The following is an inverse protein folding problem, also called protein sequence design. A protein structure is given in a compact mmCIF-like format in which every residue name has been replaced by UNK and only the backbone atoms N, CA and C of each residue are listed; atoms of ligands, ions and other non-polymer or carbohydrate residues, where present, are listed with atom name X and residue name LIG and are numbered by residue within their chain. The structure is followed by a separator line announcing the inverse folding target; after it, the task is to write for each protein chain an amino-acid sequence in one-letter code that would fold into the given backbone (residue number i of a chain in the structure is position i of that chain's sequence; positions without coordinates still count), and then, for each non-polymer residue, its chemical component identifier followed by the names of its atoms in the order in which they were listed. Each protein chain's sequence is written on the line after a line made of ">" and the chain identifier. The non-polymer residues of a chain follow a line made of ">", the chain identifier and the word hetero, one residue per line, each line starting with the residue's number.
data_IF_887602906352
#
_entry.id   IF_887602906352
#
_cell.length_a   1.000
_cell.length_b   1.000
_cell.length_c   1.000
_cell.angle_alpha   90.00
_cell.angle_beta   90.00
_cell.angle_gamma   90.00
#
_symmetry.space_group_name_H-M   'P 1'
#
loop_
_entity.id
_entity.type
_entity.pdbx_description
1 polymer ?
#
# COMPACT_ATOMS: atom_id res chain seq x y z
N UNK A 1 -7.78 -56.01 -16.07
CA UNK A 1 -7.26 -54.77 -15.29
C UNK A 1 -7.18 -53.54 -16.02
N UNK A 2 -8.61 -53.12 -15.18
CA UNK A 2 -8.78 -51.54 -15.39
C UNK A 2 -8.70 -50.88 -14.50
N UNK A 3 -7.67 -50.50 -13.87
CA UNK A 3 -7.60 -49.70 -12.89
C UNK A 3 -6.59 -48.25 -13.36
N UNK A 4 -7.21 -47.32 -13.62
CA UNK A 4 -6.60 -45.95 -13.74
C UNK A 4 -6.86 -45.02 -15.31
N UNK A 5 -8.02 -44.89 -15.85
CA UNK A 5 -8.76 -44.18 -16.31
C UNK A 5 -9.04 -42.98 -15.31
N UNK A 6 -9.68 -43.11 -14.18
CA UNK A 6 -10.25 -42.28 -13.27
C UNK A 6 -9.73 -41.71 -12.00
N UNK A 7 -8.44 -41.76 -12.11
CA UNK A 7 -7.18 -40.85 -11.39
C UNK A 7 -6.81 -39.82 -12.02
N UNK A 8 -6.40 -40.23 -13.29
CA UNK A 8 -5.96 -38.77 -13.85
C UNK A 8 -6.89 -37.98 -14.02
N UNK A 9 -8.21 -37.84 -14.53
CA UNK A 9 -9.24 -36.35 -14.49
C UNK A 9 -9.93 -36.32 -13.40
N UNK A 10 -9.46 -36.69 -12.47
CA UNK A 10 -9.55 -35.49 -11.25
C UNK A 10 -8.36 -35.19 -10.44
N UNK A 11 -7.18 -35.75 -11.02
CA UNK A 11 -6.22 -34.60 -10.93
C UNK A 11 -5.88 -33.73 -11.23
N UNK A 12 -6.10 -32.68 -10.79
CA UNK A 12 -4.99 -31.52 -10.56
C UNK A 12 -6.07 -30.28 -12.09
N UNK A 13 -7.28 -30.55 -11.55
CA UNK A 13 -7.96 -29.14 -12.46
C UNK A 13 -7.44 -27.86 -11.72
N UNK A 14 -5.96 -27.67 -11.01
CA UNK A 14 -6.20 -25.72 -10.33
C UNK A 14 -7.28 -25.08 -11.72
N UNK A 15 -7.79 -24.62 -11.20
CA UNK A 15 -8.76 -23.95 -12.35
C UNK A 15 -7.61 -22.67 -12.57
N UNK A 16 -7.53 -22.63 -13.58
CA UNK A 16 -6.50 -20.71 -14.31
C UNK A 16 -7.03 -19.73 -12.96
N UNK A 17 -8.57 -19.50 -12.37
CA UNK A 17 -8.49 -18.83 -11.16
C UNK A 17 -7.92 -19.04 -9.92
N UNK A 18 -7.64 -20.27 -9.84
CA UNK A 18 -7.25 -20.66 -9.20
C UNK A 18 -5.64 -20.63 -8.56
N UNK A 19 -4.99 -20.34 -9.69
CA UNK A 19 -3.70 -20.53 -9.68
C UNK A 19 -3.19 -18.70 -9.87
N UNK A 20 -4.23 -17.99 -10.68
CA UNK A 20 -4.53 -16.59 -10.40
C UNK A 20 -4.31 -15.80 -8.80
N UNK A 21 -5.22 -16.40 -8.25
CA UNK A 21 -5.73 -16.47 -7.20
C UNK A 21 -4.09 -16.48 -6.31
N UNK A 22 -3.49 -17.70 -6.35
CA UNK A 22 -2.28 -17.94 -5.61
C UNK A 22 -0.99 -17.08 -5.80
N UNK A 23 -1.42 -16.72 -7.33
CA UNK A 23 0.09 -15.47 -7.85
C UNK A 23 -0.36 -14.41 -7.34
N UNK A 24 -1.60 -13.98 -7.25
CA UNK A 24 -1.67 -12.53 -6.48
C UNK A 24 -0.90 -12.31 -4.88
N UNK A 25 -2.08 -13.38 -4.62
CA UNK A 25 -1.38 -13.72 -3.29
C UNK A 25 -0.06 -13.88 -2.63
N UNK A 26 0.75 -14.53 -3.62
CA UNK A 26 2.39 -14.37 -3.17
C UNK A 26 2.73 -12.81 -3.54
N UNK A 27 2.41 -12.10 -4.52
CA UNK A 27 2.89 -10.67 -5.05
C UNK A 27 2.22 -9.84 -3.58
N UNK A 28 1.43 -9.90 -3.58
CA UNK A 28 0.57 -8.71 -2.45
C UNK A 28 1.05 -9.16 -1.19
N UNK A 29 1.74 -10.28 -0.92
CA UNK A 29 2.57 -10.72 0.62
C UNK A 29 3.95 -9.32 0.35
N UNK A 30 4.10 -9.47 -0.56
CA UNK A 30 5.62 -9.01 -0.99
C UNK A 30 5.37 -7.53 -0.76
N UNK A 31 4.00 -7.16 -0.99
CA UNK A 31 3.94 -5.21 -0.68
C UNK A 31 3.45 -5.51 0.39
N UNK A 32 2.90 -6.23 1.22
CA UNK A 32 2.50 -6.19 2.67
C UNK A 32 3.83 -6.20 3.49
N UNK A 33 4.87 -7.14 3.11
CA UNK A 33 6.40 -7.02 3.77
C UNK A 33 6.72 -5.58 3.44
N UNK A 34 6.71 -4.97 2.18
CA UNK A 34 7.28 -3.61 2.19
C UNK A 34 6.06 -2.28 2.96
N UNK A 35 5.20 -2.89 3.37
CA UNK A 35 4.19 -1.59 4.34
C UNK A 35 4.74 -1.91 5.50
N UNK A 36 4.89 -3.31 6.22
CA UNK A 36 5.47 -3.31 7.51
C UNK A 36 6.70 -2.91 7.98
N UNK A 37 7.96 -2.98 6.48
CA UNK A 37 9.04 -2.52 6.43
C UNK A 37 9.17 -0.89 6.96
N UNK A 38 8.14 -0.08 5.90
CA UNK A 38 7.89 1.50 6.18
C UNK A 38 7.53 1.65 7.66
N UNK A 39 6.53 1.11 8.16
CA UNK A 39 6.11 1.28 9.56
C UNK A 39 7.27 0.98 10.23
N UNK A 40 8.16 0.17 10.18
CA UNK A 40 9.00 0.16 11.43
C UNK A 40 9.66 1.16 11.08
N UNK A 41 10.38 1.65 9.89
CA UNK A 41 11.46 2.77 10.15
C UNK A 41 10.77 3.85 10.07
N UNK A 42 9.32 4.10 10.29
CA UNK A 42 8.64 5.35 10.81
C UNK A 42 8.78 5.41 12.57
N UNK A 43 8.56 4.29 12.96
CA UNK A 43 8.56 3.56 14.07
C UNK A 43 9.73 4.08 15.53
N UNK A 44 11.04 3.50 14.22
CA UNK A 44 12.55 3.60 14.22
C UNK A 44 12.49 5.65 14.57
N UNK A 45 12.56 6.19 13.34
CA UNK A 45 12.80 7.49 13.24
C UNK A 45 11.83 8.05 14.56
N UNK A 46 10.32 8.37 15.13
CA UNK A 46 9.90 8.80 15.61
C UNK A 46 10.48 8.15 17.25
N UNK A 47 11.26 7.69 17.60
CA UNK A 47 12.04 6.98 18.67
C UNK A 47 13.20 7.90 19.15
N UNK A 48 13.50 8.41 18.20
CA UNK A 48 15.14 8.89 17.80
C UNK A 48 14.85 10.08 18.63
N UNK A 49 13.99 10.68 19.31
CA UNK A 49 13.09 11.80 20.11
C UNK A 49 13.50 13.25 19.68
N UNK A 50 13.74 13.35 18.25
CA UNK A 50 13.62 14.59 17.69
C UNK A 50 12.36 15.44 17.46
N UNK A 51 11.60 14.75 17.58
CA UNK A 51 10.41 15.20 17.35
C UNK A 51 9.66 15.81 18.52
N UNK A 52 9.89 17.02 18.76
CA UNK A 52 9.49 17.97 20.34
C UNK A 52 8.17 18.47 19.75
N UNK A 53 8.17 19.33 18.52
CA UNK A 53 7.17 20.03 18.49
C UNK A 53 5.85 19.66 17.71
N UNK A 54 4.40 20.16 17.66
CA UNK A 54 3.45 20.23 17.01
C UNK A 54 3.89 19.89 15.55
N UNK A 55 2.94 18.83 14.96
CA UNK A 55 3.17 18.65 13.64
C UNK A 55 2.19 19.15 12.90
N UNK A 56 2.71 19.03 11.79
CA UNK A 56 1.79 19.92 10.45
C UNK A 56 0.98 19.66 10.32
N UNK A 57 -0.11 20.61 10.39
CA UNK A 57 -1.83 20.32 10.07
C UNK A 57 -2.19 19.44 8.87
N UNK A 58 -1.39 18.93 7.61
CA UNK A 58 -1.68 18.14 6.89
C UNK A 58 -0.99 16.58 7.28
N UNK A 59 -0.21 16.43 8.39
CA UNK A 59 0.64 14.96 8.71
C UNK A 59 -0.55 14.10 8.81
N UNK A 60 -1.21 14.31 9.50
CA UNK A 60 -2.81 13.69 10.44
C UNK A 60 -3.19 13.05 9.66
N UNK A 61 -3.72 14.16 8.61
CA UNK A 61 -5.09 13.58 7.67
C UNK A 61 -4.29 12.93 6.47
N UNK A 62 -2.89 12.86 6.04
CA UNK A 62 -2.01 12.01 5.20
C UNK A 62 -2.04 10.57 6.04
N UNK A 63 -1.35 10.76 6.87
CA UNK A 63 -1.03 9.42 7.99
C UNK A 63 -3.20 8.58 7.93
N UNK A 64 -3.66 9.02 7.99
CA UNK A 64 -5.21 8.43 8.22
C UNK A 64 -5.48 7.94 6.52
N UNK A 65 -5.25 8.61 5.69
CA UNK A 65 -5.79 8.02 3.94
C UNK A 65 -4.59 7.60 3.98
N UNK A 66 -3.42 7.08 3.97
CA UNK A 66 -2.82 5.89 3.71
C UNK A 66 -2.74 4.57 4.65
N UNK A 67 -3.28 4.73 5.85
CA UNK A 67 -3.85 3.35 6.28
C UNK A 67 -5.16 3.27 5.85
N UNK A 68 -6.11 4.09 5.60
CA UNK A 68 -7.48 3.66 4.96
C UNK A 68 -7.45 2.99 3.53
N UNK A 69 -5.97 3.71 2.83
CA UNK A 69 -5.78 2.34 1.50
C UNK A 69 -5.67 1.48 1.92
N UNK A 70 -4.63 0.80 2.80
CA UNK A 70 -4.73 0.18 3.02
C UNK A 70 -5.27 -1.09 3.54
N UNK A 71 -5.95 -0.60 4.45
CA UNK A 71 -7.36 -1.49 5.16
C UNK A 71 -8.08 -2.09 4.28
N UNK A 72 -8.54 -1.00 3.11
CA UNK A 72 -9.91 -1.10 1.98
C UNK A 72 -8.93 -1.97 1.22
N UNK A 73 -7.84 -2.21 0.50
CA UNK A 73 -6.93 -3.13 -0.71
C UNK A 73 -7.11 -4.17 -0.06
N UNK A 74 -7.09 -4.79 1.62
CA UNK A 74 -7.02 -5.69 2.41
C UNK A 74 -8.37 -6.27 2.19
N UNK A 75 -9.01 -5.32 2.59
CA UNK A 75 -10.64 -5.57 2.32
C UNK A 75 -11.39 -6.12 0.92
N UNK A 76 -10.96 -4.72 -0.38
CA UNK A 76 -11.00 -5.44 -1.06
C UNK A 76 -10.56 -7.10 -1.83
N UNK A 77 -9.96 -7.44 -1.19
CA UNK A 77 -9.17 -8.84 -1.70
C UNK A 77 -10.25 -9.65 -0.47
N UNK A 78 -10.15 -9.64 0.67
CA UNK A 78 -11.14 -10.65 1.30
C UNK A 78 -12.71 -11.02 0.63
N UNK A 79 -13.02 -9.60 -0.01
CA UNK A 79 -14.33 -9.61 -0.18
C UNK A 79 -14.50 -10.25 -1.73
N UNK A 80 -13.38 -9.94 -2.57
CA UNK A 80 -13.30 -9.83 -3.69
C UNK A 80 -14.24 -8.82 -4.60
N UNK A 81 -13.87 -7.62 -4.00
CA UNK A 81 -14.52 -6.37 -4.38
C UNK A 81 -13.58 -5.70 -5.27
N UNK A 82 -13.77 -5.31 -6.30
CA UNK A 82 -13.30 -4.92 -7.91
C UNK A 82 -13.86 -3.58 -7.45
N UNK A 83 -14.77 -2.89 -7.20
CA UNK A 83 -15.01 -1.59 -6.68
C UNK A 83 -14.49 -0.49 -5.91
N UNK A 84 -14.26 -1.12 -4.38
CA UNK A 84 -13.00 -1.21 -3.46
C UNK A 84 -11.84 -1.30 -4.15
N UNK A 85 -11.64 -1.62 -4.61
CA UNK A 85 -9.84 -1.70 -4.97
C UNK A 85 -9.77 -0.30 -5.65
N UNK A 86 -10.88 -0.55 -6.90
CA UNK A 86 -10.64 0.74 -7.79
C UNK A 86 -10.59 2.41 -7.15
N UNK A 87 -11.29 2.09 -6.09
CA UNK A 87 -11.53 3.44 -5.22
C UNK A 87 -9.99 3.60 -4.37
N UNK A 88 -8.88 2.17 -4.09
CA UNK A 88 -7.98 2.29 -3.33
C UNK A 88 -7.08 3.18 -4.21
N UNK A 89 -6.61 2.45 -5.64
CA UNK A 89 -6.09 3.20 -6.67
C UNK A 89 -6.68 4.61 -6.81
N UNK A 90 -7.65 5.30 -6.98
CA UNK A 90 -8.35 6.77 -7.05
C UNK A 90 -7.51 7.22 -5.69
N UNK A 91 -7.43 6.89 -4.96
CA UNK A 91 -7.07 7.39 -3.36
C UNK A 91 -5.70 7.95 -3.26
N UNK A 92 -4.62 7.29 -3.91
CA UNK A 92 -3.33 7.37 -4.12
C UNK A 92 -3.06 8.89 -4.75
N UNK A 93 -3.85 9.60 -5.71
CA UNK A 93 -3.78 10.96 -5.96
C UNK A 93 -4.28 11.85 -4.36
N UNK A 94 -4.68 11.61 -3.82
CA UNK A 94 -5.41 12.06 -2.26
C UNK A 94 -3.91 12.21 -1.44
N UNK A 95 -3.19 10.96 -1.30
CA UNK A 95 -1.73 10.93 -0.44
C UNK A 95 -0.82 11.89 -0.89
N UNK A 96 -0.84 11.63 -2.33
CA UNK A 96 0.38 12.54 -3.39
C UNK A 96 -0.03 13.93 -2.70
N UNK A 97 -1.20 14.39 -3.28
CA UNK A 97 -1.52 16.09 -2.67
C UNK A 97 -1.23 16.25 -0.97
N UNK A 98 -1.41 15.40 -0.12
CA UNK A 98 -1.69 15.47 0.98
C UNK A 98 0.25 15.51 1.28
N UNK A 99 1.27 14.76 0.77
CA UNK A 99 2.48 14.59 0.65
C UNK A 99 3.07 16.02 0.21
N UNK A 100 2.66 16.43 -0.81
CA UNK A 100 2.92 18.13 -1.24
C UNK A 100 2.63 19.30 -0.19
N UNK A 101 1.69 19.38 0.52
CA UNK A 101 0.90 20.39 0.98
C UNK A 101 1.59 19.78 2.57
N UNK A 102 2.38 18.69 3.26
CA UNK A 102 3.23 18.47 4.20
C UNK A 102 4.08 19.27 3.84
N UNK A 103 4.75 18.88 2.85
CA UNK A 103 6.29 19.52 2.40
C UNK A 103 6.06 21.28 2.31
N UNK A 104 4.77 21.51 2.33
CA UNK A 104 4.98 23.14 2.06
C UNK A 104 4.76 23.31 3.76
N UNK A 105 4.01 23.05 4.59
CA UNK A 105 4.24 23.23 5.69
C UNK A 105 5.17 23.04 6.76
N UNK A 106 6.33 22.12 5.99
CA UNK A 106 7.60 22.03 6.97
C UNK A 106 8.99 22.73 6.21
N UNK A 107 8.37 23.40 4.64
CA UNK A 107 9.41 24.30 4.48
C UNK A 107 8.69 25.52 5.05
N UNK A 108 7.45 26.26 5.19
CA UNK A 108 7.34 27.42 5.63
C UNK A 108 7.96 27.32 7.50
N UNK A 109 7.42 26.42 8.69
CA UNK A 109 7.79 25.84 9.69
C UNK A 109 9.08 26.21 9.67
N UNK A 110 10.67 25.57 8.88
CA UNK A 110 11.92 25.64 8.26
C UNK A 110 12.11 27.34 8.25
N UNK A 111 11.64 28.18 7.86
CA UNK A 111 11.79 29.47 7.66
C UNK A 111 11.44 30.36 8.78
N UNK A 112 10.58 29.82 9.61
CA UNK A 112 10.44 30.64 11.25
C UNK A 112 11.21 30.24 12.16
N UNK A 113 12.12 28.98 12.24
CA UNK A 113 12.58 28.12 12.61
C UNK A 113 14.09 27.04 12.46
N UNK A 114 15.13 28.20 12.05
CA UNK A 114 15.89 27.48 11.42
C UNK A 114 16.04 26.35 12.23
N UNK A 115 16.32 26.04 13.78
CA UNK A 115 16.70 25.43 14.71
C UNK A 115 15.85 23.89 14.86
N UNK A 116 14.44 23.97 14.10
CA UNK A 116 14.00 22.89 14.09
C UNK A 116 14.67 21.85 12.38
N UNK A 117 15.38 22.38 11.95
CA UNK A 117 15.68 21.38 10.48
C UNK A 117 16.18 20.04 10.60
N UNK A 118 16.93 19.67 12.30
CA UNK A 118 16.51 17.76 12.21
C UNK A 118 15.38 17.71 12.14
N UNK A 119 14.23 17.86 12.72
CA UNK A 119 13.05 17.57 13.16
C UNK A 119 12.39 17.68 11.61
N UNK A 120 12.64 18.57 10.98
CA UNK A 120 11.51 19.08 9.45
C UNK A 120 11.97 17.69 8.62
N UNK A 121 13.66 17.29 8.50
CA UNK A 121 14.11 16.78 7.67
C UNK A 121 13.28 14.87 8.45
N UNK A 122 13.26 14.58 9.42
CA UNK A 122 12.46 13.46 10.23
C UNK A 122 11.19 13.23 9.75
N UNK A 123 10.39 14.63 9.58
CA UNK A 123 8.60 14.50 9.55
C UNK A 123 8.59 14.23 7.85
N UNK A 124 9.80 14.61 6.76
CA UNK A 124 10.14 14.63 5.81
C UNK A 124 9.90 12.70 5.41
N UNK A 125 11.05 12.40 5.93
CA UNK A 125 11.09 10.88 5.78
C UNK A 125 10.23 10.17 6.17
N UNK A 126 9.27 10.30 7.06
CA UNK A 126 7.92 10.01 7.74
C UNK A 126 7.00 9.98 6.84
N UNK A 127 6.86 11.67 6.16
CA UNK A 127 5.87 11.53 5.30
C UNK A 127 5.89 10.76 3.42
N UNK A 128 7.35 10.55 3.59
CA UNK A 128 7.68 9.77 2.46
C UNK A 128 7.09 8.34 2.57
N UNK A 129 7.37 7.71 3.99
CA UNK A 129 7.42 6.67 3.90
C UNK A 129 5.75 5.94 4.19
N UNK A 130 5.12 7.37 4.46
CA UNK A 130 3.59 6.94 4.13
C UNK A 130 2.78 6.76 2.74
N UNK A 131 3.79 8.05 2.10
CA UNK A 131 3.24 8.10 0.56
C UNK A 131 3.87 6.73 0.26
N UNK A 132 4.51 6.25 -0.15
CA UNK A 132 5.30 4.36 -0.34
C UNK A 132 4.56 3.62 0.44
N UNK A 133 3.90 3.67 1.64
CA UNK A 133 2.86 2.56 1.84
C UNK A 133 1.39 2.92 1.49
N UNK A 134 0.96 4.29 0.97
CA UNK A 134 0.32 4.50 -0.23
C UNK A 134 0.44 3.81 -1.62
N UNK A 135 1.28 3.87 -2.54
CA UNK A 135 1.63 3.24 -3.29
C UNK A 135 1.42 1.24 -3.23
N UNK A 136 2.02 0.79 -2.18
CA UNK A 136 1.89 -0.21 -2.25
C UNK A 136 0.78 -1.05 -1.81
N UNK A 137 -0.12 0.17 -1.31
CA UNK A 137 -1.78 -0.72 -0.91
C UNK A 137 -2.13 -0.30 -2.23
N UNK A 138 -1.81 0.54 -3.60
CA UNK A 138 -2.30 0.94 -4.75
C UNK A 138 -1.89 -0.40 -5.53
N UNK A 139 -0.86 -0.97 -5.30
CA UNK A 139 0.19 -2.70 -5.55
C UNK A 139 -1.28 -3.73 -5.97
N UNK A 140 -1.19 -3.40 -4.22
CA UNK A 140 -2.37 -4.63 -3.77
C UNK A 140 -3.26 -4.60 -4.20
N UNK A 141 -4.51 -3.25 -4.71
CA UNK A 141 -5.49 -3.09 -5.30
C UNK A 141 -5.53 -4.01 -6.43
N UNK A 142 -4.35 -3.59 -6.87
CA UNK A 142 -4.02 -3.92 -8.62
C UNK A 142 -4.14 -5.45 -8.95
N UNK A 143 -3.64 -6.13 -7.58
CA UNK A 143 -3.37 -7.54 -7.20
C UNK A 143 -4.65 -8.18 -7.53
N UNK A 144 -5.72 -7.70 -6.77
CA UNK A 144 -7.18 -7.91 -6.59
C UNK A 144 -7.75 -7.77 -7.54
N UNK A 145 -7.96 -7.18 -8.16
CA UNK A 145 -8.25 -6.55 -9.51
C UNK A 145 -7.56 -8.12 -10.70
N UNK A 146 -6.76 -8.27 -10.66
CA UNK A 146 -6.09 -9.19 -11.51
C UNK A 146 -6.63 -10.31 -10.87
N UNK A 147 -6.56 -10.85 -9.28
CA UNK A 147 -7.21 -12.32 -8.95
C UNK A 147 -8.18 -12.21 -9.90
N UNK A 148 -9.14 -11.55 -9.69
CA UNK A 148 -10.71 -11.57 -10.22
C UNK A 148 -10.54 -11.62 -12.02
N UNK A 149 -10.54 -11.21 -12.65
CA UNK A 149 -10.40 -10.21 -13.93
C UNK A 149 -9.29 -11.04 -14.84
N UNK A 150 -8.40 -11.33 -13.81
CA UNK A 150 -6.96 -11.86 -15.21
C UNK A 150 -6.58 -10.55 -15.44
N UNK A 151 -7.05 -9.66 -15.72
CA UNK A 151 -6.05 -8.42 -16.56
C UNK A 151 -5.06 -7.92 -15.16
N UNK A 152 -4.00 -7.47 -15.42
CA UNK A 152 -3.10 -6.53 -14.73
C UNK A 152 -2.75 -5.32 -15.11
N UNK A 153 -3.54 -3.97 -14.68
CA UNK A 153 -3.17 -2.85 -15.48
C UNK A 153 -3.87 -2.73 -16.78
N UNK A 154 -4.80 -3.17 -16.63
CA UNK A 154 -5.69 -3.41 -17.47
C UNK A 154 -5.27 -4.38 -18.73
N UNK A 155 -4.23 -5.02 -18.92
CA UNK A 155 -3.71 -6.23 -19.69
C UNK A 155 -3.22 -6.96 -19.17
N UNK A 156 -3.37 -8.50 -19.71
CA UNK A 156 -3.30 -9.85 -19.67
C UNK A 156 -1.88 -9.95 -19.64
N UNK A 157 -1.82 -10.75 -18.44
CA UNK A 157 -0.25 -11.34 -18.07
C UNK A 157 -0.13 -12.29 -19.10
N UNK A 158 1.25 -12.17 -20.33
CA UNK A 158 1.12 -13.46 -20.89
C UNK A 158 2.16 -14.30 -20.25
#
# INVERSE_FOLDING_TARGET
>A
YEIMPSLVGSEMCIRDSDLRTISAALKMITDMERIGDQASDICEIATMGHLRSPRPEHFASMAQAAISMVHRAIDAYVHKDIELAQQVELSDDIVDALFNDVKADLIAGLRGHPDRTEECLDLLMIAKYLERIGDHAVNIAEWVVYAITGLYKGEELK
#
